data_IF_185959337985
#
_entry.id   IF_185959337985
#
_cell.length_a   1.000
_cell.length_b   1.000
_cell.length_c   1.000
_cell.angle_alpha   90.00
_cell.angle_beta   90.00
_cell.angle_gamma   90.00
#
_symmetry.space_group_name_H-M   'P 1'
#
loop_
_entity.id
_entity.type
_entity.pdbx_description
1 polymer ?
#
# COMPACT_ATOMS: atom_id res chain seq x y z
N UNK A 1 38.08 14.34 -0.49
CA UNK A 1 37.97 13.53 -1.27
C UNK A 1 36.70 12.92 -0.98
N UNK A 2 35.47 13.08 -1.13
CA UNK A 2 34.06 12.04 -0.83
C UNK A 2 34.25 10.70 -1.10
N UNK A 3 33.89 9.48 -0.46
CA UNK A 3 33.97 8.18 -0.47
C UNK A 3 33.25 7.68 -1.62
N UNK A 4 33.75 7.02 -1.98
CA UNK A 4 33.17 6.47 -3.63
C UNK A 4 32.02 5.48 -3.40
N UNK A 5 31.63 5.60 -2.05
CA UNK A 5 29.93 4.72 -1.51
C UNK A 5 29.12 5.92 -1.83
N UNK A 6 29.76 6.91 -2.15
CA UNK A 6 28.17 7.97 -1.93
C UNK A 6 28.20 8.36 -3.40
N UNK A 7 28.74 8.13 -4.68
CA UNK A 7 28.50 8.14 -6.03
C UNK A 7 27.26 7.35 -6.29
N UNK A 8 26.09 8.24 -6.29
CA UNK A 8 24.61 7.97 -7.03
C UNK A 8 24.91 7.31 -8.41
N UNK A 9 24.66 6.00 -8.67
CA UNK A 9 24.84 5.32 -10.36
C UNK A 9 24.15 5.89 -10.45
N UNK A 10 24.32 5.93 -12.09
CA UNK A 10 23.20 6.67 -13.06
C UNK A 10 22.23 6.52 -12.68
N UNK A 11 20.83 6.59 -12.66
CA UNK A 11 19.88 6.20 -12.42
C UNK A 11 19.27 5.54 -13.37
N UNK A 12 18.77 4.17 -12.70
CA UNK A 12 17.93 3.47 -13.50
C UNK A 12 16.53 3.84 -14.31
N UNK A 13 16.65 4.32 -15.44
CA UNK A 13 15.55 5.13 -15.95
C UNK A 13 14.15 4.29 -15.35
N UNK A 14 14.07 3.39 -15.30
CA UNK A 14 13.07 2.86 -14.45
C UNK A 14 12.62 3.07 -13.42
N UNK A 15 13.26 3.01 -12.72
CA UNK A 15 13.41 3.15 -11.30
C UNK A 15 12.89 4.69 -10.67
N UNK A 16 13.53 6.02 -11.70
CA UNK A 16 13.56 7.47 -11.30
C UNK A 16 11.73 7.28 -11.73
N UNK A 17 11.35 6.62 -13.15
CA UNK A 17 9.50 6.83 -13.27
C UNK A 17 8.87 6.29 -12.25
N UNK A 18 9.31 5.13 -11.65
CA UNK A 18 8.12 4.69 -10.51
C UNK A 18 8.70 5.52 -9.54
N UNK A 19 9.52 5.72 -9.21
CA UNK A 19 9.65 7.25 -7.83
C UNK A 19 8.76 8.16 -8.28
N UNK A 20 9.17 8.93 -9.82
CA UNK A 20 8.55 10.09 -9.70
C UNK A 20 6.74 10.36 -9.93
N UNK A 21 6.26 8.32 -10.24
CA UNK A 21 4.89 8.00 -10.08
C UNK A 21 4.82 8.06 -8.97
N UNK A 22 5.44 7.38 -7.88
CA UNK A 22 4.81 7.68 -6.30
C UNK A 22 4.55 8.47 -5.85
N UNK A 23 5.57 9.91 -6.29
CA UNK A 23 5.86 11.20 -5.89
C UNK A 23 4.41 12.01 -6.48
N UNK A 24 4.46 11.80 -7.20
CA UNK A 24 2.86 12.31 -8.28
C UNK A 24 1.84 12.12 -7.53
N UNK A 25 1.53 10.67 -6.99
CA UNK A 25 0.70 10.07 -6.53
C UNK A 25 0.35 11.13 -4.62
N UNK A 26 1.83 11.15 -4.37
CA UNK A 26 2.02 11.52 -2.80
C UNK A 26 1.11 13.22 -2.86
N UNK A 27 1.77 13.64 -4.02
CA UNK A 27 1.11 15.45 -4.33
C UNK A 27 -0.08 15.08 -4.13
N UNK A 28 -0.89 14.37 -4.93
CA UNK A 28 -2.16 14.44 -5.32
C UNK A 28 -2.87 13.98 -4.08
N UNK A 29 -2.71 13.29 -3.23
CA UNK A 29 -2.84 12.76 -2.23
C UNK A 29 -2.85 13.84 -0.89
N UNK A 30 -2.15 14.85 -0.91
CA UNK A 30 -1.91 15.83 -0.31
C UNK A 30 -2.80 17.17 -0.48
N UNK A 31 -2.52 17.00 -1.99
CA UNK A 31 -3.95 18.16 -2.22
C UNK A 31 -4.92 17.95 -1.64
N UNK A 32 -5.25 16.04 -2.26
CA UNK A 32 -6.57 16.15 -1.81
C UNK A 32 -7.03 16.27 -0.57
N UNK A 33 -6.24 16.38 0.13
CA UNK A 33 -6.85 16.25 1.78
C UNK A 33 -6.83 17.83 2.42
N UNK A 34 -5.78 18.52 1.27
CA UNK A 34 -5.89 20.08 1.33
C UNK A 34 -7.49 20.62 0.82
N UNK A 35 -7.62 20.09 0.10
CA UNK A 35 -8.73 20.45 -0.82
C UNK A 35 -10.22 19.75 0.12
N UNK A 36 -10.20 18.60 0.93
CA UNK A 36 -11.04 18.63 1.49
C UNK A 36 -10.99 18.98 2.92
N UNK A 37 -10.22 18.98 3.59
CA UNK A 37 -9.44 20.54 4.58
C UNK A 37 -10.14 21.56 4.28
N UNK A 38 -10.01 22.09 3.18
CA UNK A 38 -10.62 23.57 2.64
C UNK A 38 -12.00 23.71 2.65
N UNK A 39 -12.48 22.66 1.84
CA UNK A 39 -14.36 22.77 1.81
C UNK A 39 -14.93 22.38 3.55
N UNK A 40 -14.36 22.28 4.82
CA UNK A 40 -14.54 22.10 5.58
C UNK A 40 -14.92 23.18 6.37
N UNK A 41 -14.04 24.29 6.23
CA UNK A 41 -13.92 25.60 6.82
C UNK A 41 -14.55 26.63 5.56
N UNK A 42 -15.16 26.50 4.72
CA UNK A 42 -16.17 27.15 4.31
C UNK A 42 -17.46 27.06 4.48
N UNK A 43 -18.16 28.10 3.99
CA UNK A 43 -18.75 28.67 5.27
C UNK A 43 -20.38 28.04 4.68
N UNK A 44 -20.64 26.72 5.55
CA UNK A 44 -21.74 25.94 5.24
C UNK A 44 -22.79 26.20 4.80
N UNK A 45 -23.07 26.54 3.14
CA UNK A 45 -24.17 26.26 2.85
C UNK A 45 -24.54 24.63 2.22
N UNK A 46 -25.42 24.31 2.79
CA UNK A 46 -25.74 22.51 3.02
C UNK A 46 -25.95 22.53 1.43
N UNK A 47 -24.70 20.97 1.93
CA UNK A 47 -25.50 20.07 0.73
C UNK A 47 -24.87 18.44 1.20
N UNK A 48 -25.42 17.15 1.42
CA UNK A 48 -26.04 16.48 1.49
C UNK A 48 -24.65 15.49 2.29
N UNK A 49 -24.53 14.53 3.44
CA UNK A 49 -24.24 13.52 3.63
C UNK A 49 -24.05 12.29 2.38
N UNK A 50 -23.54 11.87 1.32
CA UNK A 50 -23.33 10.99 0.73
C UNK A 50 -22.06 10.30 1.21
N UNK A 51 -22.80 9.01 1.69
CA UNK A 51 -22.86 7.59 1.73
C UNK A 51 -22.64 7.33 0.20
N UNK A 52 -22.38 6.87 -0.76
CA UNK A 52 -22.00 6.46 -2.18
C UNK A 52 -20.99 6.08 -2.78
N UNK A 53 -20.34 4.80 -2.50
CA UNK A 53 -18.59 4.37 -2.56
C UNK A 53 -18.61 2.83 -2.94
N UNK A 54 -19.29 2.02 -2.95
CA UNK A 54 -20.06 0.79 -3.30
C UNK A 54 -19.45 0.29 -4.44
N UNK A 55 -20.14 0.85 -5.19
CA UNK A 55 -20.74 0.22 -6.40
C UNK A 55 -20.10 1.05 -7.50
N UNK A 56 -19.67 2.29 -7.27
CA UNK A 56 -18.85 3.18 -8.30
C UNK A 56 -17.50 3.18 -8.23
N UNK A 57 -16.48 1.95 -7.23
CA UNK A 57 -15.40 2.00 -7.44
C UNK A 57 -15.01 1.55 -8.78
N UNK A 58 -14.14 1.33 -9.93
CA UNK A 58 -13.31 0.95 -10.52
C UNK A 58 -12.86 -0.70 -9.87
N UNK A 59 -13.20 -1.45 -11.10
CA UNK A 59 -12.99 -2.59 -11.05
C UNK A 59 -11.12 -2.96 -11.38
N UNK A 60 -10.17 -3.79 -9.68
CA UNK A 60 -9.12 -3.59 -10.34
C UNK A 60 -8.73 -4.59 -11.84
N UNK A 61 -8.37 -3.86 -12.30
CA UNK A 61 -7.45 -4.51 -13.96
C UNK A 61 -7.05 -6.01 -13.59
N UNK A 62 -7.63 -7.31 -14.06
CA UNK A 62 -7.19 -8.46 -13.89
C UNK A 62 -5.48 -8.60 -13.94
N UNK A 63 -4.62 -8.08 -14.61
CA UNK A 63 -3.74 -8.16 -14.82
C UNK A 63 -2.70 -7.16 -13.25
N UNK A 64 -3.42 -6.48 -12.97
CA UNK A 64 -3.05 -5.81 -11.80
C UNK A 64 -3.03 -5.94 -10.41
N UNK A 65 -4.01 -7.42 -10.52
CA UNK A 65 -4.72 -8.45 -9.76
C UNK A 65 -3.55 -9.35 -9.50
N UNK A 66 -3.38 -10.02 -10.24
CA UNK A 66 -2.63 -10.59 -10.83
C UNK A 66 -1.04 -10.15 -10.25
N UNK A 67 -0.69 -9.02 -10.64
CA UNK A 67 0.53 -8.60 -10.11
C UNK A 67 1.18 -7.96 -8.98
N UNK A 68 -0.31 -7.86 -8.22
CA UNK A 68 -0.77 -7.84 -6.42
C UNK A 68 -0.04 -9.27 -5.72
N UNK A 69 -0.80 -10.31 -6.61
CA UNK A 69 -0.67 -11.54 -5.91
C UNK A 69 1.00 -12.20 -6.15
N UNK A 70 1.63 -12.09 -7.75
CA UNK A 70 2.56 -12.50 -7.89
C UNK A 70 4.05 -11.71 -6.80
N UNK A 71 3.60 -10.13 -6.52
CA UNK A 71 4.53 -9.65 -5.85
C UNK A 71 4.46 -10.38 -4.48
N UNK A 72 3.09 -10.75 -3.86
CA UNK A 72 3.36 -10.97 -2.58
C UNK A 72 3.92 -12.43 -2.53
N UNK A 73 3.53 -13.37 -3.29
CA UNK A 73 4.57 -14.17 -3.87
C UNK A 73 6.04 -14.02 -3.73
N UNK A 74 6.13 -13.30 -4.14
CA UNK A 74 8.14 -12.92 -4.10
C UNK A 74 8.57 -12.74 -2.65
N UNK A 75 7.63 -11.63 -2.15
CA UNK A 75 7.71 -11.33 -0.66
C UNK A 75 7.71 -12.57 0.61
N UNK A 76 7.02 -14.12 -0.08
CA UNK A 76 6.79 -14.96 0.63
C UNK A 76 7.35 -16.22 0.09
N UNK A 77 8.02 -16.42 -0.28
CA UNK A 77 9.18 -17.60 -0.79
C UNK A 77 8.64 -18.90 -0.26
N UNK A 78 8.66 -19.16 0.82
CA UNK A 78 8.15 -20.10 1.92
C UNK A 78 6.51 -20.56 1.03
N UNK A 79 5.87 -20.11 0.44
CA UNK A 79 4.42 -19.60 0.30
C UNK A 79 3.40 -20.33 1.98
N UNK A 80 4.01 -19.53 2.73
CA UNK A 80 3.33 -19.84 3.84
C UNK A 80 1.99 -19.07 4.12
N UNK A 81 1.88 -18.36 3.54
CA UNK A 81 0.55 -17.51 3.27
C UNK A 81 0.45 -16.00 4.28
N UNK A 82 1.70 -15.96 4.94
CA UNK A 82 1.81 -14.70 6.03
C UNK A 82 3.36 -14.36 6.16
N UNK A 83 3.23 -13.10 6.08
CA UNK A 83 5.07 -12.35 5.87
C UNK A 83 5.08 -11.67 7.56
N UNK A 84 6.20 -11.92 8.44
CA UNK A 84 6.36 -11.41 9.06
C UNK A 84 7.70 -10.18 9.05
N UNK A 85 7.55 -9.37 9.57
CA UNK A 85 8.62 -7.76 9.89
C UNK A 85 9.94 -8.65 9.42
N UNK A 86 10.53 -9.77 10.10
CA UNK A 86 11.96 -10.60 10.02
C UNK A 86 12.13 -10.91 9.00
N UNK A 87 11.07 -11.41 8.10
CA UNK A 87 11.19 -12.72 6.93
C UNK A 87 11.37 -11.51 5.69
N UNK A 88 10.93 -10.29 6.28
CA UNK A 88 10.51 -9.54 4.97
C UNK A 88 11.97 -8.84 4.67
N UNK A 89 11.83 -8.03 6.24
CA UNK A 89 13.26 -7.84 6.52
C UNK A 89 14.66 -8.73 5.57
N UNK A 90 14.68 -9.81 5.75
CA UNK A 90 16.09 -11.21 5.39
C UNK A 90 15.67 -11.14 3.57
N UNK A 91 14.15 -10.44 2.85
CA UNK A 91 14.79 -10.65 1.77
C UNK A 91 15.20 -9.73 1.04
N UNK A 92 16.10 -8.41 1.72
CA UNK A 92 16.86 -7.43 1.32
C UNK A 92 16.39 -7.18 -0.38
N UNK A 93 14.76 -7.45 -0.40
CA UNK A 93 14.50 -6.71 -1.79
C UNK A 93 13.79 -5.16 -1.66
N UNK A 94 13.64 -4.82 0.47
CA UNK A 94 12.67 -3.35 -0.06
C UNK A 94 13.93 -3.47 1.29
N UNK A 95 14.20 -2.08 1.52
CA UNK A 95 15.24 -1.41 3.04
C UNK A 95 14.07 -1.47 4.04
N UNK A 96 15.12 -2.16 5.49
CA UNK A 96 14.45 -1.82 6.67
C UNK A 96 13.62 -1.05 6.57
N UNK A 97 13.58 0.08 6.86
CA UNK A 97 12.73 1.52 7.16
C UNK A 97 11.21 1.32 6.35
N UNK A 98 11.33 0.66 5.29
CA UNK A 98 10.11 0.47 4.21
C UNK A 98 9.24 -0.95 4.73
N UNK A 99 10.60 -1.55 5.22
CA UNK A 99 9.77 -3.36 5.64
C UNK A 99 8.57 -2.70 6.95
N UNK A 100 9.55 -1.81 7.62
CA UNK A 100 8.64 -1.66 9.17
C UNK A 100 7.70 -0.55 8.68
N UNK A 101 7.34 0.60 7.91
CA UNK A 101 6.61 1.08 7.64
C UNK A 101 5.24 0.08 6.67
N UNK A 102 5.79 -0.78 6.28
CA UNK A 102 4.97 -1.71 5.41
C UNK A 102 4.27 -2.54 6.52
N UNK A 103 5.00 -3.27 7.53
CA UNK A 103 4.19 -4.13 8.64
C UNK A 103 3.49 -2.99 9.25
N UNK A 104 3.98 -2.12 9.61
CA UNK A 104 3.15 -0.91 10.70
C UNK A 104 1.66 -0.69 10.15
N UNK A 105 1.52 -0.83 8.38
CA UNK A 105 0.55 0.36 7.49
C UNK A 105 -0.44 -1.42 7.58
N UNK A 106 -0.05 -2.35 7.23
CA UNK A 106 -0.50 -3.44 7.26
C UNK A 106 -1.28 -4.52 8.49
N UNK A 107 -0.40 -4.19 9.49
CA UNK A 107 -0.79 -4.96 10.35
C UNK A 107 -1.47 -4.58 11.65
N UNK A 108 -1.61 -2.72 11.19
CA UNK A 108 -2.50 -1.99 12.25
C UNK A 108 -3.93 -1.95 11.01
N UNK A 109 -4.11 -2.45 9.97
CA UNK A 109 -5.37 -2.13 9.44
C UNK A 109 -6.00 -3.44 10.21
N UNK A 110 -5.63 -4.35 10.48
CA UNK A 110 -5.82 -5.65 11.40
C UNK A 110 -6.05 -5.65 12.67
N UNK A 111 -7.61 -4.73 12.87
CA UNK A 111 -8.12 -5.03 14.40
C UNK A 111 -9.50 -5.64 14.11
N UNK A 112 -10.53 -6.33 14.96
CA UNK A 112 -11.48 -6.66 14.92
C UNK A 112 -11.86 -8.06 14.47
N UNK A 113 -11.20 -8.44 13.49
CA UNK A 113 -12.35 -9.32 12.90
C UNK A 113 -11.73 -11.27 12.36
N UNK A 114 -11.66 -12.02 13.20
CA UNK A 114 -11.26 -13.46 13.22
C UNK A 114 -10.00 -14.19 13.07
N UNK A 115 -10.10 -14.84 14.56
CA UNK A 115 -8.70 -16.15 14.94
C UNK A 115 -7.75 -16.00 15.92
N UNK A 116 -7.93 -16.73 16.78
CA UNK A 116 -7.85 -18.31 17.23
C UNK A 116 -7.59 -19.21 15.86
N UNK A 117 -6.04 -18.55 15.69
CA UNK A 117 -5.24 -19.83 15.30
C UNK A 117 -4.08 -18.66 15.02
N UNK A 118 -2.57 -19.47 15.70
CA UNK A 118 -1.20 -19.07 15.61
C UNK A 118 -0.67 -17.92 14.57
N UNK A 119 -1.58 -16.36 14.86
CA UNK A 119 -0.96 -15.63 13.90
C UNK A 119 0.31 -15.08 14.37
N UNK A 120 1.21 -14.91 13.81
CA UNK A 120 2.30 -14.58 13.93
C UNK A 120 2.20 -12.51 14.85
N UNK A 121 2.80 -11.93 15.58
CA UNK A 121 2.63 -10.77 16.04
C UNK A 121 2.70 -9.74 15.57
N UNK A 122 3.36 -10.31 14.17
CA UNK A 122 4.36 -9.14 13.50
C UNK A 122 4.39 -9.29 12.28
N UNK A 123 3.17 -9.69 11.81
CA UNK A 123 2.76 -9.79 10.25
C UNK A 123 1.51 -9.65 10.10
N UNK A 124 1.84 -9.88 8.45
CA UNK A 124 -0.09 -9.72 8.05
C UNK A 124 -0.21 -10.85 6.93
N UNK A 125 -1.14 -11.03 6.53
CA UNK A 125 -1.71 -12.15 5.92
C UNK A 125 -1.43 -11.62 4.13
N UNK A 126 -1.51 -12.70 3.48
CA UNK A 126 -2.19 -12.35 1.66
C UNK A 126 -3.43 -11.60 1.34
N UNK A 127 -4.31 -11.48 2.22
CA UNK A 127 -5.43 -11.02 2.36
C UNK A 127 -5.26 -9.75 2.83
N UNK A 128 -5.04 -9.34 3.99
CA UNK A 128 -4.45 -8.15 4.79
C UNK A 128 -3.94 -7.33 3.47
N UNK A 129 -2.69 -7.78 2.77
CA UNK A 129 -1.85 -7.30 1.73
C UNK A 129 -3.22 -6.24 0.88
N UNK A 130 -3.81 -7.98 0.32
CA UNK A 130 -4.34 -7.47 -1.13
C UNK A 130 -5.70 -6.77 -0.72
N UNK A 131 -6.36 -6.66 0.71
CA UNK A 131 -7.10 -5.75 1.15
C UNK A 131 -7.00 -4.38 0.98
N UNK A 132 -5.27 -4.18 1.73
CA UNK A 132 -4.97 -2.96 2.02
C UNK A 132 -4.30 -2.05 0.72
N UNK A 133 -4.01 -3.12 -0.53
CA UNK A 133 -3.92 -2.74 -1.93
C UNK A 133 -5.19 -1.94 -2.48
N UNK A 134 -6.45 -2.78 -2.30
CA UNK A 134 -8.14 -2.62 -2.56
C UNK A 134 -8.20 -0.84 -1.84
N UNK A 135 -8.13 -0.72 -0.91
CA UNK A 135 -8.28 0.52 0.14
C UNK A 135 -7.50 1.60 -0.54
N UNK A 136 -6.01 1.52 -0.71
CA UNK A 136 -5.21 2.61 -1.01
C UNK A 136 -5.52 2.73 -2.41
N UNK A 137 -6.00 2.30 -2.99
CA UNK A 137 -6.06 2.27 -4.97
C UNK A 137 -7.38 2.76 -4.90
N UNK A 138 -8.75 2.62 -4.02
CA UNK A 138 -10.23 2.82 -4.25
C UNK A 138 -10.49 1.99 -5.05
N UNK A 139 -9.96 0.75 -5.67
CA UNK A 139 -10.54 0.22 -6.63
C UNK A 139 -11.71 -1.32 -6.00
N UNK A 140 -12.54 -2.14 -6.77
CA UNK A 140 -13.12 -2.97 -5.99
C UNK A 140 -12.23 -4.17 -6.73
N UNK A 141 -12.48 -5.84 -5.75
CA UNK A 141 -12.09 -6.86 -6.61
C UNK A 141 -12.47 -7.07 -7.58
N UNK A 142 -11.79 -7.89 -8.13
CA UNK A 142 -12.29 -8.16 -10.48
C UNK A 142 -13.76 -8.67 -10.08
N UNK A 143 -14.03 -9.86 -9.03
CA UNK A 143 -15.31 -10.82 -9.03
C UNK A 143 -16.41 -9.98 -8.26
N UNK A 144 -16.12 -8.77 -7.69
CA UNK A 144 -17.29 -7.75 -7.20
C UNK A 144 -18.06 -6.65 -8.08
#
# INVERSE_FOLDING_TARGET
>A
MCPLEYKVQDGIAEVDAVVDCLLQHQVAKIEQTISQKAALFEPRRAASTQKMDFVLKPKVPGATWTLWQEVFAILDPRNTGWITNPALQSTRLICPEVCNYMCELLCGAASVAVRQQEAPSDGFSKEDFLRKMLEVTNLRHPDS
#
